data_IF_193175585559
#
_entry.id   IF_193175585559
#
_cell.length_a   1.000
_cell.length_b   1.000
_cell.length_c   1.000
_cell.angle_alpha   90.00
_cell.angle_beta   90.00
_cell.angle_gamma   90.00
#
_symmetry.space_group_name_H-M   'P 1'
#
loop_
_entity.id
_entity.type
_entity.pdbx_description
1 polymer ?
#
# COMPACT_ATOMS: atom_id res chain seq x y z
N UNK A 1 3.00 -19.47 6.41
CA UNK A 1 3.82 -18.85 5.76
C UNK A 1 5.06 -20.04 5.47
N UNK A 2 5.33 -20.71 6.31
CA UNK A 2 6.25 -21.92 6.06
C UNK A 2 6.44 -22.53 4.60
N UNK A 3 5.92 -23.05 4.10
CA UNK A 3 5.41 -23.86 2.84
C UNK A 3 5.83 -22.81 1.49
N UNK A 4 5.42 -21.46 1.73
CA UNK A 4 5.52 -20.40 0.68
C UNK A 4 6.73 -19.96 0.49
N UNK A 5 7.39 -19.62 2.14
CA UNK A 5 8.86 -19.70 2.47
C UNK A 5 10.04 -20.54 1.70
N UNK A 6 9.55 -21.67 2.10
CA UNK A 6 10.30 -23.06 1.40
C UNK A 6 9.98 -22.98 -0.18
N UNK A 7 9.42 -22.59 -1.11
CA UNK A 7 8.90 -22.60 -2.22
C UNK A 7 10.06 -21.50 -2.81
N UNK A 8 9.62 -20.39 -2.34
CA UNK A 8 10.50 -19.12 -3.05
C UNK A 8 12.12 -19.59 -3.18
N UNK A 9 12.47 -20.04 -1.61
CA UNK A 9 13.96 -20.42 -1.50
C UNK A 9 14.20 -21.40 -2.11
N UNK A 10 13.33 -22.40 -2.83
CA UNK A 10 14.07 -23.32 -3.77
C UNK A 10 14.20 -22.82 -4.99
N UNK A 11 12.75 -21.49 -5.59
CA UNK A 11 12.88 -20.71 -6.61
C UNK A 11 14.13 -19.95 -6.76
N UNK A 12 15.02 -19.36 -5.69
CA UNK A 12 15.80 -18.45 -5.53
C UNK A 12 17.54 -19.04 -5.47
N UNK A 13 17.02 -20.68 -4.76
CA UNK A 13 18.05 -21.25 -5.30
C UNK A 13 18.63 -22.02 -6.66
N UNK A 14 17.49 -21.36 -7.61
CA UNK A 14 17.68 -22.29 -9.17
C UNK A 14 17.96 -20.77 -9.83
N UNK A 15 17.64 -19.47 -9.51
CA UNK A 15 18.20 -18.00 -9.96
C UNK A 15 18.17 -17.13 -8.85
N UNK A 16 18.96 -17.02 -8.48
CA UNK A 16 19.10 -16.02 -7.48
C UNK A 16 18.58 -14.44 -7.72
N UNK A 17 18.94 -14.09 -8.68
CA UNK A 17 18.36 -12.69 -9.59
C UNK A 17 16.92 -12.77 -10.21
N UNK A 18 16.28 -13.93 -10.02
CA UNK A 18 15.03 -13.89 -10.10
C UNK A 18 13.97 -12.35 -9.58
N UNK A 19 13.64 -11.80 -10.33
CA UNK A 19 12.94 -10.34 -10.16
C UNK A 19 11.81 -10.92 -9.16
N UNK A 20 10.95 -11.49 -9.71
CA UNK A 20 9.43 -12.28 -9.40
C UNK A 20 9.48 -12.78 -7.51
N UNK A 21 10.42 -13.76 -7.76
CA UNK A 21 10.50 -14.81 -6.44
C UNK A 21 11.61 -13.37 -5.29
N UNK A 22 12.55 -12.71 -5.88
CA UNK A 22 13.02 -11.34 -4.85
C UNK A 22 11.84 -10.87 -4.70
N UNK A 23 10.85 -10.29 -5.22
CA UNK A 23 9.90 -9.54 -4.67
C UNK A 23 8.82 -9.91 -3.82
N UNK A 24 8.58 -11.63 -3.57
CA UNK A 24 7.74 -12.07 -3.06
C UNK A 24 8.65 -12.49 -2.01
N UNK A 25 9.62 -13.16 -1.90
CA UNK A 25 10.08 -13.12 -0.73
C UNK A 25 10.11 -12.07 0.19
N UNK A 26 10.42 -10.74 -0.43
CA UNK A 26 10.43 -9.25 0.54
C UNK A 26 9.07 -9.27 1.23
N UNK A 27 8.04 -9.45 0.20
CA UNK A 27 6.32 -9.50 0.76
C UNK A 27 6.36 -10.42 1.75
N UNK A 28 6.65 -11.39 2.00
CA UNK A 28 6.73 -12.12 2.61
C UNK A 28 7.39 -11.96 4.34
N UNK A 29 8.74 -11.48 3.91
CA UNK A 29 9.09 -11.48 4.98
C UNK A 29 8.37 -10.54 6.09
N UNK A 30 7.83 -9.29 5.04
CA UNK A 30 7.41 -7.95 5.70
C UNK A 30 5.97 -8.85 6.06
N UNK A 31 5.47 -8.78 5.77
CA UNK A 31 3.75 -9.59 6.30
C UNK A 31 4.08 -10.37 7.24
N UNK A 32 4.60 -11.22 7.24
CA UNK A 32 5.16 -12.34 8.67
C UNK A 32 5.94 -11.84 9.71
N UNK A 33 6.63 -11.29 9.81
CA UNK A 33 7.76 -10.62 10.61
C UNK A 33 8.34 -9.19 10.87
N UNK A 34 7.32 -8.57 9.69
CA UNK A 34 7.97 -6.84 9.32
C UNK A 34 9.46 -6.17 9.49
N UNK A 35 10.27 -7.39 8.92
CA UNK A 35 11.16 -7.77 8.47
C UNK A 35 12.02 -7.18 7.68
N UNK A 36 12.74 -6.27 7.16
CA UNK A 36 12.67 -5.81 5.87
C UNK A 36 14.04 -5.92 4.87
N UNK A 37 14.85 -6.82 5.32
CA UNK A 37 16.25 -7.02 5.37
C UNK A 37 16.20 -8.14 4.34
N UNK A 38 14.85 -8.90 3.94
CA UNK A 38 14.82 -9.24 2.67
C UNK A 38 14.55 -8.36 1.25
N UNK A 39 13.91 -7.03 1.73
CA UNK A 39 13.55 -6.17 0.58
C UNK A 39 15.07 -5.38 0.49
N UNK A 40 15.71 -5.06 1.49
CA UNK A 40 17.04 -4.36 1.24
C UNK A 40 18.39 -5.28 0.71
N UNK A 41 18.19 -6.91 0.83
CA UNK A 41 19.00 -7.36 -0.10
C UNK A 41 18.56 -7.81 -1.35
N UNK A 42 17.16 -7.42 -1.61
CA UNK A 42 16.66 -7.38 -3.16
C UNK A 42 16.98 -6.48 -4.09
N UNK A 43 16.90 -4.97 -3.18
CA UNK A 43 17.50 -3.70 -3.96
C UNK A 43 18.46 -4.07 -3.80
N UNK A 44 19.51 -4.37 -3.03
CA UNK A 44 20.45 -4.61 -3.83
C UNK A 44 21.40 -5.68 -4.64
N UNK A 45 20.92 -6.62 -4.75
CA UNK A 45 20.99 -7.80 -5.84
C UNK A 45 20.55 -7.29 -7.17
N UNK A 46 19.59 -6.78 -6.75
CA UNK A 46 18.73 -6.47 -8.65
C UNK A 46 19.95 -4.99 -9.21
N UNK A 47 20.19 -4.28 -8.90
CA UNK A 47 20.99 -3.23 -9.00
C UNK A 47 22.18 -3.63 -9.75
N UNK A 48 22.81 -5.29 -10.12
CA UNK A 48 23.71 -5.48 -10.89
C UNK A 48 22.54 -6.14 -12.16
N UNK A 49 21.24 -6.15 -12.06
CA UNK A 49 20.68 -6.98 -13.48
C UNK A 49 20.50 -5.92 -14.65
N UNK A 50 20.46 -6.90 -16.02
CA UNK A 50 20.25 -6.07 -16.80
C UNK A 50 18.17 -5.59 -16.42
N UNK A 51 17.60 -4.31 -16.80
CA UNK A 51 16.56 -4.07 -16.79
C UNK A 51 15.92 -3.14 -17.55
N UNK A 52 14.81 -3.64 -18.18
CA UNK A 52 14.03 -2.60 -19.02
C UNK A 52 13.85 -1.46 -18.23
N UNK A 53 13.14 -0.29 -18.40
CA UNK A 53 12.91 1.09 -18.21
C UNK A 53 11.82 1.07 -17.13
N UNK A 54 10.71 -0.07 -17.49
CA UNK A 54 9.88 -0.11 -16.83
C UNK A 54 10.12 -0.95 -15.64
N UNK A 55 10.81 -2.58 -15.76
CA UNK A 55 11.13 -3.05 -14.63
C UNK A 55 11.85 -1.96 -13.93
N UNK A 56 12.79 -1.04 -13.80
CA UNK A 56 13.15 -0.06 -13.17
C UNK A 56 12.97 0.70 -12.70
N UNK A 57 11.31 0.96 -12.92
CA UNK A 57 10.42 2.28 -12.93
C UNK A 57 9.22 1.45 -11.73
N UNK A 58 8.92 -0.20 -11.88
CA UNK A 58 8.55 -0.71 -10.81
C UNK A 58 9.41 -0.83 -9.50
N UNK A 59 10.41 -1.10 -9.52
CA UNK A 59 11.35 -1.33 -8.71
C UNK A 59 11.61 -0.34 -8.03
N UNK A 60 12.04 0.95 -8.50
CA UNK A 60 11.80 2.22 -7.68
C UNK A 60 10.69 2.63 -6.59
N UNK A 61 9.28 2.27 -7.44
CA UNK A 61 8.27 2.26 -6.90
C UNK A 61 7.66 1.55 -5.85
N UNK A 62 8.33 0.18 -5.75
CA UNK A 62 8.49 -0.86 -4.87
C UNK A 62 9.31 -0.26 -3.55
N UNK A 63 10.36 0.12 -3.87
CA UNK A 63 11.87 0.64 -3.07
C UNK A 63 11.17 1.87 -2.03
N UNK A 64 10.47 2.58 -2.66
CA UNK A 64 9.66 4.10 -2.47
C UNK A 64 8.71 3.37 -1.31
N UNK A 65 8.22 2.70 -1.63
CA UNK A 65 7.05 2.00 -1.12
C UNK A 65 7.46 1.13 0.38
N UNK A 66 8.32 0.32 0.50
CA UNK A 66 9.22 0.03 1.33
C UNK A 66 9.66 1.09 2.35
N UNK A 67 10.34 2.00 1.54
CA UNK A 67 10.98 3.31 2.47
C UNK A 67 10.21 4.23 3.59
N UNK A 68 9.13 3.75 2.90
CA UNK A 68 7.37 4.64 3.71
C UNK A 68 7.19 3.39 4.67
N UNK A 69 6.84 2.40 5.05
CA UNK A 69 7.27 1.47 5.87
C UNK A 69 8.10 1.22 6.87
N UNK A 70 9.39 1.66 5.98
CA UNK A 70 10.28 1.60 7.14
C UNK A 70 10.61 2.96 8.22
N UNK A 71 9.81 3.55 7.81
CA UNK A 71 9.63 5.82 8.37
C UNK A 71 10.94 6.32 7.48
N UNK A 72 11.70 5.69 6.90
CA UNK A 72 12.62 6.25 5.80
C UNK A 72 11.83 7.77 5.03
N UNK A 73 10.98 8.56 4.87
CA UNK A 73 10.08 9.55 4.83
C UNK A 73 11.18 10.08 3.22
N UNK A 74 12.10 10.64 3.92
CA UNK A 74 12.90 11.80 3.42
C UNK A 74 13.70 10.75 1.98
N UNK A 75 14.01 9.68 1.91
CA UNK A 75 14.58 8.73 1.33
C UNK A 75 13.49 8.23 0.70
N UNK A 76 12.14 7.91 0.87
CA UNK A 76 11.15 7.21 0.20
C UNK A 76 10.55 8.28 -1.04
N UNK A 77 10.68 9.80 0.02
CA UNK A 77 10.15 10.64 -1.04
C UNK A 77 11.23 11.41 -2.22
N UNK A 78 12.36 11.15 -2.04
CA UNK A 78 13.50 11.23 -2.67
C UNK A 78 13.31 10.24 -3.69
N UNK A 79 13.54 9.06 -3.60
CA UNK A 79 13.04 7.83 -4.65
C UNK A 79 11.96 8.29 -5.59
N UNK A 80 10.91 8.58 -4.87
CA UNK A 80 9.37 8.85 -5.88
C UNK A 80 9.68 9.90 -6.66
N UNK A 81 10.17 10.86 -6.06
CA UNK A 81 10.52 12.49 -7.19
C UNK A 81 11.63 11.77 -8.27
N UNK A 82 12.67 11.09 -7.92
CA UNK A 82 13.20 10.70 -9.18
C UNK A 82 12.72 10.07 -10.45
N UNK A 83 11.18 9.15 -10.21
CA UNK A 83 11.12 8.67 -11.13
C UNK A 83 10.25 9.64 -12.00
N UNK A 84 10.71 9.55 -13.29
CA UNK A 84 9.96 10.46 -14.30
C UNK A 84 8.47 10.22 -14.78
N UNK A 85 7.49 10.94 -14.78
CA UNK A 85 6.21 10.83 -14.75
C UNK A 85 5.92 9.58 -16.25
N UNK A 86 6.60 10.16 -17.14
CA UNK A 86 6.33 9.16 -18.69
C UNK A 86 6.73 7.79 -18.08
N UNK A 87 7.80 7.38 -17.27
CA UNK A 87 7.80 6.03 -17.67
C UNK A 87 6.91 5.41 -16.43
N UNK A 88 5.67 5.70 -15.97
CA UNK A 88 4.91 5.65 -15.11
C UNK A 88 3.53 5.21 -15.77
N UNK A 89 3.53 5.87 -17.14
CA UNK A 89 1.70 5.97 -17.86
C UNK A 89 1.42 4.70 -18.24
N UNK A 90 1.86 3.87 -18.37
CA UNK A 90 1.21 2.00 -18.73
C UNK A 90 1.42 1.41 -17.75
N UNK A 91 2.15 1.85 -15.88
CA UNK A 91 1.50 1.07 -14.81
C UNK A 91 0.70 0.96 -14.16
N UNK A 92 0.08 0.07 -13.43
CA UNK A 92 -1.38 -0.02 -13.31
C UNK A 92 -1.40 0.45 -11.57
N UNK A 93 -0.19 0.69 -11.04
CA UNK A 93 -0.26 2.31 -9.88
C UNK A 93 -0.07 3.46 -10.41
N UNK A 94 0.23 3.34 -11.12
CA UNK A 94 0.77 5.10 -12.31
C UNK A 94 1.24 5.84 -12.02
N UNK A 95 0.22 7.22 -12.22
CA UNK A 95 1.08 8.61 -11.41
C UNK A 95 0.31 9.07 -10.10
N UNK A 96 -1.53 8.17 -10.19
CA UNK A 96 -2.19 8.22 -8.74
C UNK A 96 -1.00 7.75 -7.62
N UNK A 97 -0.79 6.86 -7.65
CA UNK A 97 0.15 5.89 -6.35
C UNK A 97 1.56 7.11 -6.20
N UNK A 98 2.62 7.31 -7.24
CA UNK A 98 3.45 7.95 -6.79
C UNK A 98 3.29 9.20 -6.06
N UNK A 99 1.80 9.91 -6.78
CA UNK A 99 1.60 11.50 -6.64
C UNK A 99 1.18 11.39 -5.09
N UNK A 100 0.76 9.97 -4.71
CA UNK A 100 -0.04 9.69 -3.02
C UNK A 100 0.95 9.29 -2.13
N UNK A 101 1.72 8.50 -2.97
CA UNK A 101 3.16 8.29 -2.14
C UNK A 101 4.14 10.05 -1.18
N UNK A 102 4.27 10.43 -2.65
CA UNK A 102 4.97 11.25 -2.30
C UNK A 102 3.78 12.41 -1.41
N UNK A 103 2.60 12.46 -1.56
CA UNK A 103 2.02 13.39 -0.20
C UNK A 103 1.60 12.93 1.20
N UNK A 104 1.59 11.46 0.62
CA UNK A 104 2.46 11.08 2.57
C UNK A 104 3.42 11.21 3.34
N UNK A 105 4.41 11.36 2.24
CA UNK A 105 5.81 11.51 2.73
C UNK A 105 5.75 12.85 3.31
N UNK A 106 5.75 13.70 2.29
CA UNK A 106 5.35 15.12 2.75
C UNK A 106 5.01 15.43 3.86
N UNK A 107 3.98 14.93 4.29
CA UNK A 107 2.60 14.99 5.47
C UNK A 107 3.87 14.64 6.57
N UNK A 108 4.17 13.40 6.24
CA UNK A 108 5.00 12.79 7.36
C UNK A 108 6.10 13.78 7.78
N UNK A 109 6.91 14.60 6.89
CA UNK A 109 7.85 15.58 6.95
C UNK A 109 7.29 16.89 7.78
N UNK A 110 6.16 17.26 7.31
CA UNK A 110 5.42 18.45 7.98
C UNK A 110 5.65 18.84 6.99
N UNK A 111 5.27 18.99 5.98
CA UNK A 111 5.47 20.09 4.58
C UNK A 111 3.91 19.86 4.28
N UNK A 112 2.97 19.99 5.11
CA UNK A 112 1.52 20.87 4.54
C UNK A 112 1.33 21.09 3.19
N UNK A 113 1.85 21.86 2.62
CA UNK A 113 1.43 22.48 1.33
C UNK A 113 1.84 21.52 0.12
N UNK A 114 3.36 21.19 0.59
CA UNK A 114 3.69 19.90 -0.95
C UNK A 114 3.08 19.03 -0.87
N UNK A 115 2.58 18.28 0.39
CA UNK A 115 1.34 17.18 0.83
C UNK A 115 0.35 17.54 0.01
N UNK A 116 -0.56 18.37 0.29
CA UNK A 116 -2.00 19.17 -0.56
C UNK A 116 -1.45 19.10 -2.01
N UNK A 117 -0.19 19.71 -2.05
CA UNK A 117 0.05 19.90 -3.94
C UNK A 117 0.05 18.41 -4.74
N UNK A 118 0.59 17.59 -3.55
CA UNK A 118 1.33 16.07 -4.71
C UNK A 118 -0.43 15.43 -4.30
N UNK A 119 -1.34 14.81 -3.70
CA UNK A 119 -2.49 14.80 -3.13
C UNK A 119 -3.14 15.56 -4.54
N UNK A 120 -3.60 16.65 -4.81
CA UNK A 120 -4.40 16.88 -6.05
C UNK A 120 -3.71 16.59 -7.45
N UNK A 121 -2.28 16.35 -7.41
CA UNK A 121 -1.41 15.92 -8.33
C UNK A 121 -1.85 14.18 -8.65
N UNK A 122 -1.96 13.26 -7.42
CA UNK A 122 -2.57 11.86 -7.01
C UNK A 122 -4.66 12.03 -7.95
N UNK A 123 -5.05 13.32 -7.60
CA UNK A 123 -6.43 12.76 -7.85
C UNK A 123 -6.77 13.03 -9.12
N UNK A 124 -6.43 13.99 -9.51
CA UNK A 124 -6.22 14.30 -11.15
C UNK A 124 -5.86 13.55 -11.95
N UNK A 125 -4.62 13.01 -11.82
CA UNK A 125 -4.37 11.47 -12.67
C UNK A 125 -5.48 10.16 -12.67
N UNK A 126 -5.52 9.73 -11.26
CA UNK A 126 -6.49 8.43 -11.11
C UNK A 126 -8.03 8.76 -11.76
N UNK A 127 -8.47 10.08 -11.23
CA UNK A 127 -9.59 10.31 -12.22
C UNK A 127 -9.59 10.62 -13.65
N UNK A 128 -8.26 10.96 -14.40
CA UNK A 128 -8.40 10.65 -15.61
C UNK A 128 -8.08 9.47 -15.95
N UNK A 129 -7.32 8.24 -14.93
CA UNK A 129 -7.57 6.70 -15.26
C UNK A 129 -8.94 6.17 -15.23
N UNK A 130 -9.87 6.82 -14.38
CA UNK A 130 -11.36 6.56 -14.68
C UNK A 130 -11.98 6.67 -15.60
N UNK A 131 -11.62 7.86 -16.18
CA UNK A 131 -12.52 7.79 -17.47
C UNK A 131 -12.12 6.69 -18.54
N UNK A 132 -10.93 6.15 -18.42
CA UNK A 132 -10.67 4.50 -19.43
C UNK A 132 -11.03 3.57 -18.82
N UNK A 133 -11.32 3.47 -17.78
CA UNK A 133 -11.73 2.48 -16.78
C UNK A 133 -12.65 2.73 -15.52
N UNK A 134 -13.95 2.85 -15.92
CA UNK A 134 -15.21 3.51 -14.84
C UNK A 134 -15.43 2.73 -13.33
N UNK A 135 -15.04 1.38 -14.09
CA UNK A 135 -15.62 0.11 -13.02
C UNK A 135 -14.56 -0.60 -12.26
N UNK A 136 -13.38 0.14 -12.20
CA UNK A 136 -12.02 0.12 -11.96
C UNK A 136 -11.98 0.31 -9.92
N UNK A 137 -12.39 -0.58 -8.62
CA UNK A 137 -12.92 -0.89 -8.18
C UNK A 137 -11.49 -0.45 -7.28
N UNK A 138 -10.69 -0.71 -7.55
CA UNK A 138 -9.04 -0.78 -7.07
C UNK A 138 -8.41 0.69 -7.05
N UNK A 139 -8.84 1.18 -8.21
CA UNK A 139 -9.12 3.22 -8.73
C UNK A 139 -9.75 4.20 -8.14
N UNK A 140 -11.13 3.34 -7.46
CA UNK A 140 -12.09 3.93 -6.69
C UNK A 140 -11.10 4.33 -5.28
N UNK A 141 -11.03 3.35 -4.66
CA UNK A 141 -10.56 3.09 -3.30
C UNK A 141 -9.28 3.76 -3.50
N UNK A 142 -8.29 3.95 -4.41
CA UNK A 142 -7.18 5.30 -4.20
C UNK A 142 -7.54 6.17 -4.06
N UNK A 143 -8.88 6.60 -5.44
CA UNK A 143 -9.41 7.78 -5.28
C UNK A 143 -10.12 8.43 -3.49
N UNK A 144 -10.65 7.38 -3.08
CA UNK A 144 -11.06 7.55 -1.72
C UNK A 144 -10.31 7.99 -0.21
N UNK A 145 -8.95 7.55 -0.85
CA UNK A 145 -7.72 7.81 -0.11
C UNK A 145 -7.40 9.13 0.13
N UNK A 146 -7.33 9.22 -0.99
CA UNK A 146 -6.72 10.92 -1.92
C UNK A 146 -7.53 11.94 -1.60
N UNK A 147 -8.83 11.89 -1.55
CA UNK A 147 -10.09 12.46 -1.35
C UNK A 147 -9.94 12.69 0.07
N UNK A 148 -9.78 11.53 1.01
CA UNK A 148 -10.03 12.15 2.71
C UNK A 148 -8.39 12.78 2.67
N UNK A 149 -7.34 12.77 2.38
CA UNK A 149 -6.38 13.30 2.56
C UNK A 149 -6.05 15.18 2.35
N UNK A 150 -7.46 15.71 1.58
CA UNK A 150 -7.53 16.15 0.78
C UNK A 150 -9.02 17.41 1.42
N UNK A 151 -8.79 16.21 3.03
CA UNK A 151 -10.77 16.81 3.55
C UNK A 151 -11.72 16.91 3.38
N UNK A 152 -12.22 15.70 1.62
CA UNK A 152 -13.17 16.03 1.36
C UNK A 152 -13.88 14.88 1.52
N UNK A 153 -14.45 14.91 2.72
CA UNK A 153 -15.17 13.31 3.33
C UNK A 153 -16.23 13.33 3.11
N UNK A 154 -17.19 13.58 1.96
CA UNK A 154 -18.02 13.40 2.38
C UNK A 154 -18.03 12.54 0.29
N UNK A 155 -17.08 13.10 -0.63
CA UNK A 155 -16.75 12.55 -1.59
C UNK A 155 -15.47 11.39 -1.18
N UNK A 156 -14.86 11.35 -0.24
CA UNK A 156 -14.02 10.11 -0.37
C UNK A 156 -15.15 8.86 0.51
N UNK A 157 -15.50 9.15 1.08
CA UNK A 157 -16.87 8.30 1.80
C UNK A 157 -17.65 7.72 0.66
N UNK A 158 -17.90 8.36 -0.23
CA UNK A 158 -19.07 8.33 -1.86
C UNK A 158 -18.20 6.94 -2.42
N UNK A 159 -17.35 7.31 -2.70
CA UNK A 159 -15.82 6.66 -3.47
C UNK A 159 -15.48 5.11 -2.47
N UNK A 160 -15.32 5.63 -1.77
CA UNK A 160 -14.84 4.02 -0.67
C UNK A 160 -16.01 3.11 -1.02
N UNK A 161 -17.69 3.49 -0.60
CA UNK A 161 -18.87 2.97 -0.97
C UNK A 161 -18.39 2.32 -2.33
N UNK A 162 -18.92 3.19 -3.34
CA UNK A 162 -18.45 2.69 -4.74
C UNK A 162 -17.41 1.53 -5.17
N UNK A 163 -16.50 1.50 -4.80
CA UNK A 163 -15.37 0.69 -4.48
C UNK A 163 -16.09 -1.09 -4.12
N UNK A 164 -16.80 -0.28 -3.23
CA UNK A 164 -17.09 -1.68 -2.29
C UNK A 164 -18.55 -2.41 -3.02
N UNK A 165 -19.13 -1.57 -3.84
CA UNK A 165 -20.34 -2.11 -4.85
C UNK A 165 -19.67 -2.88 -5.85
N UNK A 166 -18.18 -2.25 -6.28
CA UNK A 166 -17.99 -3.05 -7.92
C UNK A 166 -17.18 -4.22 -7.43
N UNK A 167 -16.53 -4.23 -6.27
CA UNK A 167 -15.80 -5.59 -6.01
C UNK A 167 -15.93 -5.85 -4.45
N UNK A 168 -17.39 -6.48 -3.90
CA UNK A 168 -17.71 -6.87 -2.58
C UNK A 168 -16.81 -8.48 -2.48
N UNK A 169 -16.05 -8.46 -1.45
CA UNK A 169 -15.75 -9.74 -0.92
C UNK A 169 -16.20 -11.16 -1.09
N UNK A 170 -18.10 -10.74 -1.47
CA UNK A 170 -18.91 -12.47 -1.67
C UNK A 170 -18.43 -12.40 -2.88
N UNK A 171 -17.62 -11.80 -4.13
CA UNK A 171 -17.92 -11.79 -5.40
C UNK A 171 -16.10 -11.96 -5.75
N UNK A 172 -14.90 -11.58 -5.18
CA UNK A 172 -14.19 -11.80 -5.22
C UNK A 172 -13.37 -12.19 -3.82
N UNK A 173 -12.58 -12.85 -3.40
CA UNK A 173 -12.26 -13.66 -2.28
C UNK A 173 -10.99 -12.78 -2.15
N UNK A 174 -10.22 -12.51 -3.02
CA UNK A 174 -9.00 -11.77 -3.06
C UNK A 174 -8.73 -10.56 -3.16
N UNK A 175 -9.48 -9.74 -4.01
CA UNK A 175 -9.33 -8.52 -4.14
C UNK A 175 -10.36 -7.85 -3.57
N UNK A 176 -11.69 -8.33 -3.10
CA UNK A 176 -12.78 -7.77 -2.15
C UNK A 176 -12.03 -7.34 -0.64
N UNK A 177 -11.19 -8.11 -0.02
CA UNK A 177 -10.83 -7.83 1.05
C UNK A 177 -9.86 -6.42 1.10
N UNK A 178 -9.08 -6.41 -0.39
CA UNK A 178 -7.98 -5.41 -1.03
C UNK A 178 -9.20 -4.06 -0.63
N UNK A 179 -10.13 -4.04 -1.28
CA UNK A 179 -10.72 -3.38 -1.55
C UNK A 179 -11.43 -2.56 0.03
N UNK A 180 -12.05 -3.83 0.72
CA UNK A 180 -11.92 -3.80 2.56
C UNK A 180 -10.98 -2.78 3.39
N UNK A 181 -9.62 -3.50 3.40
CA UNK A 181 -8.58 -2.80 3.65
C UNK A 181 -8.44 -0.97 3.28
N UNK A 182 -8.55 -0.98 2.30
CA UNK A 182 -8.57 0.33 1.54
C UNK A 182 -9.61 1.53 2.13
N UNK A 183 -10.65 0.96 2.52
CA UNK A 183 -12.12 1.50 3.18
C UNK A 183 -11.37 2.00 4.32
N UNK A 184 -11.02 1.08 5.08
CA UNK A 184 -10.44 0.80 6.46
C UNK A 184 -9.31 2.16 6.48
N UNK A 185 -8.20 1.93 5.41
CA UNK A 185 -7.65 3.61 5.80
C UNK A 185 -8.06 4.51 5.25
N UNK A 186 -9.43 4.97 4.35
CA UNK A 186 -10.02 6.35 4.68
C UNK A 186 -10.23 6.21 6.05
N UNK A 187 -11.48 5.48 5.94
CA UNK A 187 -11.95 6.19 7.96
C UNK A 187 -10.61 6.56 8.97
N UNK A 188 -9.58 5.87 8.98
CA UNK A 188 -8.90 6.05 9.66
C UNK A 188 -8.01 7.66 9.49
N UNK A 189 -7.47 8.01 7.89
CA UNK A 189 -7.67 9.23 7.61
C UNK A 189 -8.42 10.30 8.01
N UNK A 190 -9.47 9.88 8.34
CA UNK A 190 -10.71 10.84 8.79
C UNK A 190 -11.10 10.64 9.90
N UNK A 191 -10.57 10.35 10.84
CA UNK A 191 -10.25 10.28 12.35
C UNK A 191 -11.70 9.30 12.44
N UNK A 192 -12.37 8.45 11.42
CA UNK A 192 -13.35 7.44 11.70
C UNK A 192 -12.82 6.32 12.51
N UNK A 193 -12.26 6.35 14.08
CA UNK A 193 -11.17 4.95 14.25
C UNK A 193 -12.15 3.80 14.70
N UNK A 194 -13.25 4.25 15.13
CA UNK A 194 -14.06 3.04 15.67
C UNK A 194 -14.42 2.16 14.41
N UNK A 195 -15.07 2.86 13.33
CA UNK A 195 -15.25 2.24 12.18
C UNK A 195 -13.79 1.60 11.16
N UNK A 196 -12.74 2.05 11.16
CA UNK A 196 -11.48 1.36 10.88
C UNK A 196 -11.24 0.35 11.73
N UNK A 197 -11.18 0.29 13.34
CA UNK A 197 -11.05 -0.80 13.82
C UNK A 197 -11.85 -1.83 13.47
N UNK A 198 -12.77 -1.64 13.22
CA UNK A 198 -14.30 -2.70 13.04
C UNK A 198 -13.98 -3.46 11.89
N UNK A 199 -13.70 -2.61 10.81
CA UNK A 199 -13.16 -3.00 9.32
C UNK A 199 -12.01 -4.45 9.71
N UNK A 200 -10.81 -3.50 10.07
CA UNK A 200 -9.69 -4.46 10.48
C UNK A 200 -9.99 -5.69 11.59
N UNK A 201 -10.57 -6.06 12.47
CA UNK A 201 -11.14 -6.86 13.04
C UNK A 201 -11.84 -7.65 12.19
N UNK A 202 -12.59 -7.64 11.52
CA UNK A 202 -13.40 -8.48 10.01
C UNK A 202 -12.27 -9.31 9.69
N UNK A 203 -11.28 -8.02 8.91
CA UNK A 203 -10.04 -8.59 7.94
C UNK A 203 -9.00 -9.51 8.45
N UNK A 204 -9.02 -9.06 9.83
CA UNK A 204 -8.18 -9.79 10.57
C UNK A 204 -8.86 -11.61 11.24
N UNK A 205 -10.36 -11.40 10.96
CA UNK A 205 -10.70 -12.66 11.42
C UNK A 205 -11.05 -13.35 10.14
N UNK A 206 -10.87 -13.53 9.24
CA UNK A 206 -10.65 -14.57 7.97
C UNK A 206 -9.62 -14.51 6.90
N UNK A 207 -9.45 -14.79 6.11
CA UNK A 207 -8.47 -14.84 4.94
C UNK A 207 -8.62 -13.73 4.44
N UNK A 208 -7.16 -13.00 4.25
CA UNK A 208 -7.04 -11.66 3.80
C UNK A 208 -5.52 -11.42 3.49
N UNK A 209 -5.05 -10.26 3.29
CA UNK A 209 -3.78 -9.79 2.51
C UNK A 209 -3.38 -8.73 4.42
N UNK A 210 -4.29 -8.97 5.06
CA UNK A 210 -4.24 -7.89 6.56
C UNK A 210 -3.43 -8.87 7.48
N UNK A 211 -2.27 -8.43 8.19
CA UNK A 211 -1.70 -9.03 8.87
C UNK A 211 -1.77 -8.35 10.23
N UNK A 212 -1.03 -8.73 11.29
CA UNK A 212 -1.08 -7.99 12.67
C UNK A 212 0.62 -7.22 12.48
N UNK A 213 1.23 -7.90 11.82
CA UNK A 213 2.97 -7.29 11.67
C UNK A 213 2.40 -6.17 10.56
N UNK A 214 1.99 -6.07 9.55
CA UNK A 214 1.43 -5.00 8.69
C UNK A 214 0.58 -3.92 9.01
N UNK A 215 -0.38 -4.29 10.26
CA UNK A 215 -0.90 -3.36 10.86
C UNK A 215 -0.08 -2.83 11.71
N UNK A 216 1.13 -3.37 12.49
CA UNK A 216 2.01 -2.48 13.03
C UNK A 216 3.27 -1.45 12.52
N UNK A 217 3.88 -2.16 11.87
CA UNK A 217 4.96 -1.57 10.87
C UNK A 217 4.08 -0.13 10.16
N UNK A 218 3.17 -0.28 9.56
CA UNK A 218 2.53 0.71 8.11
C UNK A 218 2.62 2.17 8.67
N UNK A 219 2.66 3.04 8.48
CA UNK A 219 2.21 4.13 9.06
C UNK A 219 0.95 5.28 8.81
N UNK A 220 0.01 4.41 8.26
CA UNK A 220 -0.82 4.60 7.52
C UNK A 220 -2.18 4.40 9.07
N UNK A 221 -1.55 3.46 9.89
CA UNK A 221 -2.62 3.34 11.51
C UNK A 221 -1.96 4.41 12.74
N UNK A 222 -1.36 4.94 12.30
CA UNK A 222 -0.26 5.79 13.38
C UNK A 222 -1.35 6.67 13.92
N UNK A 223 -2.62 7.11 13.76
CA UNK A 223 -3.71 7.58 14.27
C UNK A 223 -4.10 6.60 15.01
N UNK A 224 -4.50 5.56 14.94
CA UNK A 224 -4.80 4.47 15.51
C UNK A 224 -3.80 3.55 16.59
N UNK A 225 -2.66 4.22 16.65
CA UNK A 225 -1.62 3.30 17.35
C UNK A 225 -2.13 3.67 19.12
N UNK A 226 -2.59 4.78 19.39
CA UNK A 226 -2.74 4.76 21.27
C UNK A 226 -4.42 4.43 21.50
N UNK A 227 -5.51 4.18 20.24
CA UNK A 227 -6.67 3.55 20.50
C UNK A 227 -6.79 2.27 21.05
N UNK A 228 -7.10 2.30 22.35
CA UNK A 228 -7.08 0.94 23.32
C UNK A 228 -8.02 -0.17 22.52
N UNK A 229 -8.83 0.12 21.63
CA UNK A 229 -9.51 -0.97 21.21
C UNK A 229 -8.63 -1.43 19.84
N UNK A 230 -7.69 -0.78 19.30
CA UNK A 230 -6.47 -1.00 18.35
C UNK A 230 -5.66 -1.84 18.84
N UNK A 231 -4.86 -1.60 20.13
CA UNK A 231 -4.12 -2.27 20.87
C UNK A 231 -5.22 -3.54 21.20
N UNK A 232 -5.89 -4.07 21.74
CA UNK A 232 -6.96 -4.69 22.18
C UNK A 232 -6.96 -6.15 20.72
N UNK A 233 -7.40 -5.20 19.65
CA UNK A 233 -7.26 -5.98 18.57
C UNK A 233 -5.79 -7.05 17.98
N UNK A 234 -4.79 -5.65 18.06
CA UNK A 234 -3.49 -6.36 17.88
C UNK A 234 -3.29 -7.24 18.67
N UNK A 235 -3.71 -7.44 20.13
CA UNK A 235 -3.06 -8.73 21.06
C UNK A 235 -4.45 -9.77 20.79
N UNK A 236 -5.60 -9.63 20.35
CA UNK A 236 -6.15 -10.36 20.14
C UNK A 236 -5.92 -11.58 18.76
N UNK A 237 -5.07 -10.91 17.71
CA UNK A 237 -5.16 -11.50 16.54
C UNK A 237 -3.17 -12.22 16.74
N UNK A 238 -2.56 -11.37 17.40
CA UNK A 238 -1.38 -11.95 17.80
C UNK A 238 -1.08 -13.46 17.74
N UNK A 239 -0.51 -14.01 16.77
CA UNK A 239 0.00 -15.45 16.90
C UNK A 239 -0.76 -16.33 15.86
N UNK A 240 -1.99 -15.69 15.10
CA UNK A 240 -2.68 -16.03 14.22
C UNK A 240 -1.45 -15.86 13.03
N UNK A 241 -0.76 -16.57 12.09
CA UNK A 241 0.05 -16.72 11.13
C UNK A 241 -0.34 -17.60 10.14
#
# INVERSE_FOLDING_TARGET
>A
YDAANKTIDRALAIDPNALEPLEVKSKLAIAEKGDFSAAENAFEAVKSIPMTNEQKAKIASERADVLILERKYREGLQEAESLPDDMLANHSKGLGGKYYLIGFARQALHDEAGARAAFLKAKSAIEEQLKRSPDAADTHVQLAKVLAYLNEKDSALAEAQHATELLPESKDAFGGPEITNGVAEVHAILGDNGRAIEILDGLLSRPSGVTVQGLKINPIWDPLRNDPNFQALLTKYSGKA
#
